data_IF_693793558246
#
_entry.id   IF_693793558246
#
_cell.length_a   1.000
_cell.length_b   1.000
_cell.length_c   1.000
_cell.angle_alpha   90.00
_cell.angle_beta   90.00
_cell.angle_gamma   90.00
#
_symmetry.space_group_name_H-M   'P 1'
#
loop_
_entity.id
_entity.type
_entity.pdbx_description
1 polymer ?
#
# COMPACT_ATOMS: atom_id res chain seq x y z
N UNK A 1 18.06 -4.56 -6.47
CA UNK A 1 16.91 -3.70 -5.32
C UNK A 1 18.01 -3.35 -4.35
N UNK A 2 18.80 -3.75 -3.59
CA UNK A 2 19.54 -3.44 -2.27
C UNK A 2 20.11 -2.29 -3.38
N UNK A 3 21.06 -1.85 -4.42
CA UNK A 3 21.63 -1.24 -4.96
C UNK A 3 20.61 0.12 -4.70
N UNK A 4 19.73 0.08 -5.63
CA UNK A 4 18.86 0.89 -5.43
C UNK A 4 17.92 1.29 -4.48
N UNK A 5 17.84 0.83 -3.86
CA UNK A 5 17.29 1.05 -2.21
C UNK A 5 18.71 1.86 -1.40
N UNK A 6 20.28 1.66 -1.64
CA UNK A 6 20.86 2.45 -1.59
C UNK A 6 20.77 3.85 -1.97
N UNK A 7 20.70 3.73 -3.38
CA UNK A 7 20.96 5.37 -4.07
C UNK A 7 19.88 5.93 -3.36
N UNK A 8 18.39 5.84 -3.32
CA UNK A 8 17.37 6.53 -2.75
C UNK A 8 17.22 6.19 -1.73
N UNK A 9 18.04 5.99 -0.59
CA UNK A 9 17.79 5.73 0.65
C UNK A 9 17.11 7.17 1.65
N UNK A 10 17.74 8.29 1.16
CA UNK A 10 16.85 10.25 1.57
C UNK A 10 15.46 9.77 1.21
N UNK A 11 15.28 9.60 -0.08
CA UNK A 11 13.72 9.56 -0.83
C UNK A 11 12.80 8.59 -0.17
N UNK A 12 13.33 7.13 0.32
CA UNK A 12 12.54 6.65 1.19
C UNK A 12 12.70 6.49 2.86
N UNK A 13 13.47 7.28 2.88
CA UNK A 13 13.46 6.95 4.76
C UNK A 13 12.27 8.41 4.55
N UNK A 14 12.25 9.65 3.82
CA UNK A 14 11.33 10.87 4.13
C UNK A 14 9.42 10.21 3.81
N UNK A 15 9.88 9.04 2.64
CA UNK A 15 8.45 8.56 2.42
C UNK A 15 7.86 8.05 4.08
N UNK A 16 8.80 7.30 4.70
CA UNK A 16 8.35 6.17 6.36
C UNK A 16 8.45 7.34 7.14
N UNK A 17 9.18 8.71 7.23
CA UNK A 17 8.70 9.38 8.04
C UNK A 17 7.49 9.85 7.99
N UNK A 18 6.87 9.98 6.89
CA UNK A 18 5.75 10.77 6.49
C UNK A 18 4.63 9.84 6.85
N UNK A 19 4.72 8.53 6.72
CA UNK A 19 3.82 7.45 6.99
C UNK A 19 3.45 7.20 8.61
N UNK A 20 4.83 7.90 9.27
CA UNK A 20 4.80 7.68 10.70
C UNK A 20 3.94 8.69 11.02
N UNK A 21 3.88 10.17 10.70
CA UNK A 21 3.33 11.33 11.23
C UNK A 21 1.77 11.14 10.28
N UNK A 22 1.20 10.28 9.39
CA UNK A 22 0.15 10.14 8.84
C UNK A 22 -0.69 9.16 10.18
N UNK A 23 0.44 8.03 10.19
CA UNK A 23 -0.31 6.92 11.25
C UNK A 23 -0.68 7.66 12.80
N UNK A 24 0.41 8.77 13.11
CA UNK A 24 0.26 9.37 14.50
C UNK A 24 -1.46 9.80 14.36
N UNK A 25 -1.53 10.87 12.97
CA UNK A 25 -3.11 11.55 13.11
C UNK A 25 -4.11 10.53 12.99
N UNK A 26 -4.08 9.39 11.92
CA UNK A 26 -5.06 8.52 12.27
C UNK A 26 -5.35 8.00 13.13
N UNK A 27 -4.35 7.72 14.30
CA UNK A 27 -4.45 7.57 15.62
C UNK A 27 -4.62 8.54 16.76
N UNK A 28 -4.60 9.75 16.65
CA UNK A 28 -5.54 10.78 17.34
C UNK A 28 -7.13 10.87 16.54
N UNK A 29 -7.11 10.67 15.48
CA UNK A 29 -8.44 10.88 14.99
C UNK A 29 -9.73 9.94 15.92
N UNK A 30 -8.91 8.33 16.02
CA UNK A 30 -9.98 7.49 16.66
C UNK A 30 -9.73 8.08 18.00
N UNK A 31 -8.45 8.11 18.72
CA UNK A 31 -8.65 8.62 20.05
C UNK A 31 -9.66 9.66 20.30
N UNK A 32 -9.99 10.64 19.44
CA UNK A 32 -10.79 12.04 19.83
C UNK A 32 -12.58 11.54 19.41
N UNK A 33 -12.35 10.14 18.30
CA UNK A 33 -13.94 9.74 18.13
C UNK A 33 -14.55 9.00 19.43
N UNK A 34 -13.59 8.43 19.87
CA UNK A 34 -14.18 8.10 21.22
C UNK A 34 -14.09 8.90 22.30
N UNK A 35 -14.09 10.03 22.23
CA UNK A 35 -13.96 11.18 23.32
C UNK A 35 -15.44 11.79 22.94
N UNK A 36 -15.50 12.05 21.68
CA UNK A 36 -17.06 12.25 21.40
C UNK A 36 -18.40 11.43 21.75
N UNK A 37 -18.07 10.14 21.27
CA UNK A 37 -18.81 8.96 21.92
C UNK A 37 -19.36 9.25 23.60
N UNK A 38 -18.22 9.64 23.94
CA UNK A 38 -18.29 9.39 25.25
C UNK A 38 -18.91 10.76 25.84
N UNK A 39 -18.70 11.91 25.48
CA UNK A 39 -18.96 13.17 25.16
C UNK A 39 -20.66 12.93 25.28
N UNK A 40 -20.66 12.71 24.58
CA UNK A 40 -22.54 12.19 24.08
C UNK A 40 -22.90 11.57 24.90
N UNK A 41 -22.88 10.44 25.12
CA UNK A 41 -23.18 9.37 26.46
C UNK A 41 -23.23 10.43 27.75
N UNK A 42 -22.75 11.15 28.07
CA UNK A 42 -23.03 11.88 29.11
C UNK A 42 -23.43 12.92 29.18
N UNK A 43 -23.95 13.50 27.79
CA UNK A 43 -24.74 14.84 27.92
C UNK A 43 -24.23 16.05 27.79
N UNK A 44 -22.47 15.57 28.03
CA UNK A 44 -21.93 17.16 27.93
C UNK A 44 -21.77 18.17 26.62
N UNK A 45 -22.61 18.41 26.14
CA UNK A 45 -22.65 18.99 24.65
C UNK A 45 -21.43 20.29 24.49
N UNK A 46 -21.29 20.74 25.58
CA UNK A 46 -19.86 21.81 25.23
C UNK A 46 -18.45 21.16 25.06
N UNK A 47 -18.12 20.15 25.95
CA UNK A 47 -16.99 19.60 25.67
C UNK A 47 -17.30 18.82 24.22
N UNK A 48 -18.19 18.19 23.78
CA UNK A 48 -18.65 17.32 22.30
C UNK A 48 -18.33 18.67 21.39
N UNK A 49 -18.99 19.59 21.57
CA UNK A 49 -18.71 20.62 20.42
C UNK A 49 -17.10 21.04 20.24
N UNK A 50 -16.29 21.53 21.55
CA UNK A 50 -14.99 21.97 21.59
C UNK A 50 -14.17 20.60 21.16
N UNK A 51 -14.26 19.05 21.43
CA UNK A 51 -13.88 17.91 20.81
C UNK A 51 -14.34 17.74 19.37
N UNK A 52 -15.51 18.11 19.07
CA UNK A 52 -15.58 18.14 17.55
C UNK A 52 -14.54 18.63 16.79
N UNK A 53 -14.58 20.04 17.12
CA UNK A 53 -13.19 21.10 16.26
C UNK A 53 -12.14 20.42 16.39
N UNK A 54 -11.59 20.58 17.77
CA UNK A 54 -9.94 19.57 17.47
C UNK A 54 -10.10 18.14 16.57
N UNK A 55 -11.09 17.46 16.54
CA UNK A 55 -11.26 16.20 15.39
C UNK A 55 -11.32 17.20 14.38
N UNK A 56 -12.18 17.94 13.65
CA UNK A 56 -12.06 18.47 12.01
C UNK A 56 -10.93 19.11 12.24
N UNK A 57 -9.69 19.77 12.84
CA UNK A 57 -8.78 20.33 12.41
C UNK A 57 -7.51 19.07 12.64
N UNK A 58 -7.77 17.76 13.31
CA UNK A 58 -6.82 16.73 13.27
C UNK A 58 -7.10 16.15 11.64
N UNK A 59 -8.30 16.52 11.10
CA UNK A 59 -8.70 15.92 10.19
C UNK A 59 -8.31 16.16 8.96
N UNK A 60 -8.36 17.20 8.75
CA UNK A 60 -7.83 18.50 7.36
C UNK A 60 -6.51 17.91 7.63
N UNK A 61 -5.50 18.29 8.86
CA UNK A 61 -4.07 17.88 8.93
C UNK A 61 -3.79 16.60 8.08
N UNK A 62 -4.76 15.05 8.57
CA UNK A 62 -4.59 14.14 8.00
C UNK A 62 -4.68 14.74 6.51
N UNK A 63 -5.50 14.84 5.91
CA UNK A 63 -5.56 14.78 4.52
C UNK A 63 -5.12 15.85 3.84
N UNK A 64 -4.06 17.10 4.18
CA UNK A 64 -3.11 17.48 3.37
C UNK A 64 -2.02 16.90 3.82
N UNK A 65 -1.24 15.83 4.48
CA UNK A 65 -0.35 15.24 4.85
C UNK A 65 -0.81 13.78 3.87
N UNK A 66 -1.78 12.96 3.72
CA UNK A 66 -2.07 12.09 3.20
C UNK A 66 -1.93 12.48 1.41
N UNK A 67 -2.42 13.75 1.31
CA UNK A 67 -2.06 14.08 -0.38
C UNK A 67 -0.59 14.44 -0.72
N UNK A 68 0.12 15.37 0.21
CA UNK A 68 1.11 15.26 0.08
C UNK A 68 1.91 13.89 -0.18
N UNK A 69 1.62 12.58 0.69
CA UNK A 69 2.32 11.62 0.60
C UNK A 69 2.26 11.17 -0.70
N UNK A 70 0.69 10.88 -1.31
CA UNK A 70 0.75 10.38 -2.55
C UNK A 70 1.31 10.89 -3.70
N UNK A 71 1.54 12.37 -3.61
CA UNK A 71 2.76 12.86 -4.53
C UNK A 71 3.70 12.77 -4.56
N UNK A 72 4.67 12.58 -3.07
CA UNK A 72 5.53 12.59 -2.85
C UNK A 72 6.01 11.08 -3.53
N UNK A 73 5.28 9.79 -2.78
CA UNK A 73 5.61 8.59 -3.49
C UNK A 73 5.65 8.40 -4.64
N UNK A 74 4.47 9.17 -5.87
CA UNK A 74 4.40 9.41 -7.29
C UNK A 74 5.95 9.89 -7.67
N UNK A 75 5.97 10.23 -7.02
CA UNK A 75 7.66 11.53 -7.71
C UNK A 75 8.64 10.11 -7.47
N UNK A 76 8.48 9.67 -6.04
CA UNK A 76 10.06 8.95 -6.02
C UNK A 76 9.80 7.50 -6.78
N UNK A 77 8.77 6.86 -6.94
CA UNK A 77 8.17 6.11 -7.77
C UNK A 77 8.94 6.57 -9.41
N UNK A 78 8.66 7.76 -9.97
CA UNK A 78 8.95 7.87 -11.37
C UNK A 78 10.22 8.56 -11.20
N UNK A 79 10.76 8.34 -10.89
CA UNK A 79 12.46 9.08 -10.27
C UNK A 79 13.53 7.75 -10.15
N UNK A 80 12.93 6.54 -9.46
CA UNK A 80 13.38 5.49 -9.51
C UNK A 80 13.12 4.84 -10.99
N UNK A 81 12.16 4.87 -11.94
CA UNK A 81 11.38 4.06 -12.71
C UNK A 81 12.43 4.94 -14.19
N UNK A 82 12.46 6.36 -14.09
CA UNK A 82 13.20 7.29 -14.73
C UNK A 82 15.07 6.86 -15.06
N UNK A 83 15.73 6.44 -13.05
CA UNK A 83 16.91 5.94 -13.50
C UNK A 83 16.92 4.63 -13.98
N UNK A 84 16.15 4.13 -13.83
CA UNK A 84 15.89 2.07 -14.75
C UNK A 84 15.99 2.72 -15.98
N UNK A 85 15.21 3.51 -16.64
CA UNK A 85 15.34 3.34 -17.77
C UNK A 85 16.60 3.53 -18.18
N UNK A 86 17.23 4.97 -17.65
CA UNK A 86 18.71 5.42 -17.74
C UNK A 86 19.09 4.19 -17.69
N UNK A 87 19.16 3.40 -17.10
CA UNK A 87 20.36 2.62 -16.68
C UNK A 87 20.58 1.48 -17.73
N UNK A 88 19.20 1.16 -18.33
CA UNK A 88 18.81 -0.25 -19.57
C UNK A 88 19.12 0.86 -20.76
N UNK A 89 19.10 1.85 -20.94
CA UNK A 89 19.51 2.72 -22.10
C UNK A 89 21.12 2.46 -22.37
N UNK A 90 21.43 2.92 -20.98
CA UNK A 90 23.39 3.17 -21.16
C UNK A 90 23.93 1.78 -21.23
N UNK A 91 22.70 0.50 -20.87
CA UNK A 91 23.56 -1.09 -21.49
C UNK A 91 23.27 -1.23 -22.38
N UNK A 92 22.32 -1.02 -23.35
CA UNK A 92 21.78 -1.18 -24.84
C UNK A 92 22.87 -0.81 -25.68
N UNK A 93 23.26 0.89 -25.04
CA UNK A 93 24.04 1.84 -26.24
C UNK A 93 25.64 0.57 -26.18
N UNK A 94 25.96 -0.21 -25.15
CA UNK A 94 27.05 -0.76 -25.31
C UNK A 94 27.25 -1.74 -26.04
N UNK A 95 25.95 -2.54 -26.18
CA UNK A 95 25.99 -3.30 -26.93
C UNK A 95 26.18 -3.56 -28.48
N UNK A 96 27.00 -4.26 -28.85
CA UNK A 96 27.38 -4.48 -29.92
C UNK A 96 26.37 -4.84 -31.32
N UNK A 97 26.35 -3.79 -32.44
CA UNK A 97 25.66 -4.17 -33.58
C UNK A 97 24.95 -6.02 -33.96
N UNK A 98 25.96 -6.63 -33.94
CA UNK A 98 25.32 -7.81 -33.79
C UNK A 98 24.74 -8.71 -32.94
N UNK A 99 25.54 -8.04 -31.92
CA UNK A 99 24.39 -8.70 -30.71
C UNK A 99 22.86 -8.11 -30.24
N UNK A 100 22.90 -6.39 -30.85
CA UNK A 100 21.39 -5.91 -31.03
C UNK A 100 20.59 -6.73 -31.94
N UNK A 101 21.12 -7.08 -33.24
CA UNK A 101 20.29 -7.79 -34.27
C UNK A 101 19.87 -8.78 -33.93
N UNK A 102 21.06 -9.74 -33.31
CA UNK A 102 20.14 -11.68 -33.06
C UNK A 102 19.32 -11.05 -31.99
N UNK A 103 19.56 -10.44 -31.13
CA UNK A 103 18.20 -10.29 -29.60
C UNK A 103 17.07 -9.60 -30.50
N UNK A 104 16.21 -10.22 -30.78
CA UNK A 104 14.81 -9.73 -31.30
C UNK A 104 14.46 -8.08 -30.74
N UNK A 105 14.36 -7.31 -31.37
CA UNK A 105 14.22 -5.93 -30.86
C UNK A 105 12.86 -5.23 -30.10
N UNK A 106 12.07 -6.27 -30.72
CA UNK A 106 10.94 -6.51 -29.33
C UNK A 106 11.12 -6.31 -28.30
N UNK A 107 11.98 -7.38 -27.73
CA UNK A 107 12.52 -7.43 -26.52
C UNK A 107 13.01 -6.47 -25.60
N UNK A 108 13.89 -5.80 -26.31
CA UNK A 108 14.18 -4.60 -25.90
C UNK A 108 13.35 -3.03 -25.71
N UNK A 109 12.42 -3.01 -26.59
CA UNK A 109 11.38 -2.53 -26.13
C UNK A 109 10.44 -2.92 -24.89
N UNK A 110 10.31 -4.33 -24.82
CA UNK A 110 9.70 -4.52 -23.67
C UNK A 110 10.57 -4.69 -22.48
N UNK A 111 11.38 -4.89 -22.48
CA UNK A 111 12.28 -3.74 -21.28
C UNK A 111 11.83 -2.38 -20.29
N UNK A 112 11.85 -1.41 -21.45
CA UNK A 112 11.58 -0.42 -21.79
C UNK A 112 10.26 0.19 -21.13
N UNK A 113 9.50 -0.50 -21.88
CA UNK A 113 7.54 -0.55 -21.43
C UNK A 113 6.97 -1.18 -20.20
N UNK A 114 7.15 -2.16 -20.70
CA UNK A 114 6.41 -3.17 -19.81
C UNK A 114 6.93 -3.81 -18.45
N UNK A 115 8.46 -4.29 -19.06
CA UNK A 115 8.97 -4.70 -17.71
C UNK A 115 9.43 -3.38 -16.45
N UNK A 116 9.64 -2.48 -17.09
CA UNK A 116 9.45 -1.35 -15.78
C UNK A 116 8.48 -0.75 -15.54
N UNK A 117 7.31 -0.22 -16.17
CA UNK A 117 6.18 -0.66 -15.11
C UNK A 117 5.73 -1.37 -14.27
N UNK A 118 5.90 -2.61 -14.44
CA UNK A 118 5.94 -4.26 -13.70
C UNK A 118 6.61 -3.69 -12.59
N UNK A 119 7.96 -3.56 -12.86
CA UNK A 119 8.94 -2.85 -11.48
C UNK A 119 8.60 -2.30 -10.51
N UNK A 120 8.06 -1.01 -11.55
CA UNK A 120 7.62 0.47 -11.05
C UNK A 120 6.23 0.55 -10.10
N UNK A 121 4.81 -0.15 -10.94
CA UNK A 121 3.73 -1.10 -9.92
C UNK A 121 3.88 -1.98 -9.12
N UNK A 122 4.53 -3.33 -9.72
CA UNK A 122 4.39 -4.42 -8.41
C UNK A 122 6.11 -4.73 -7.56
N UNK A 123 7.14 -3.53 -7.75
CA UNK A 123 7.98 -4.01 -7.09
C UNK A 123 8.26 -2.84 -6.33
N UNK A 124 8.20 -1.74 -6.36
CA UNK A 124 8.53 -0.42 -5.83
C UNK A 124 7.37 0.58 -4.77
N UNK A 125 6.07 0.52 -5.81
CA UNK A 125 4.68 0.81 -5.06
C UNK A 125 4.37 -0.17 -4.20
N UNK A 126 4.36 -1.14 -4.65
CA UNK A 126 3.55 -2.25 -3.06
C UNK A 126 4.86 -2.71 -2.08
N UNK A 127 6.23 -2.51 -2.10
CA UNK A 127 7.09 -2.33 -0.99
C UNK A 127 7.08 -1.62 -0.24
N UNK A 128 7.05 -0.26 -0.97
CA UNK A 128 6.23 0.70 -0.11
C UNK A 128 5.54 0.70 0.75
N UNK A 129 3.97 0.78 -0.05
CA UNK A 129 2.68 -0.40 0.71
C UNK A 129 3.04 -0.96 1.95
N UNK A 130 3.90 -2.05 1.64
CA UNK A 130 4.36 -3.17 2.58
C UNK A 130 4.35 -2.52 4.02
N UNK A 131 5.64 -1.73 3.72
CA UNK A 131 6.95 -1.00 4.80
C UNK A 131 5.86 -0.03 5.67
N UNK A 132 4.67 0.39 5.10
CA UNK A 132 3.97 1.21 5.44
C UNK A 132 2.90 0.57 6.32
N UNK A 133 2.39 -0.17 5.46
CA UNK A 133 1.14 -1.33 6.22
C UNK A 133 2.21 -2.18 7.44
N UNK A 134 3.52 -2.27 7.27
CA UNK A 134 3.94 -2.76 8.93
C UNK A 134 4.02 -1.82 10.12
N UNK A 135 4.81 -0.40 9.38
CA UNK A 135 4.42 0.47 10.03
C UNK A 135 3.22 0.72 11.26
N UNK A 136 1.82 0.90 10.00
CA UNK A 136 0.34 0.75 11.14
C UNK A 136 0.74 -0.16 11.80
N UNK A 137 0.68 -1.46 11.76
CA UNK A 137 0.23 -3.06 12.21
C UNK A 137 1.16 -2.28 13.92
N UNK A 138 2.44 -2.11 13.49
CA UNK A 138 3.11 -1.73 14.84
C UNK A 138 2.76 -0.94 15.83
N UNK A 139 2.38 0.50 15.02
CA UNK A 139 1.50 1.57 15.87
C UNK A 139 0.32 1.32 15.98
N UNK A 140 -0.46 0.60 15.62
CA UNK A 140 -1.75 0.09 16.20
C UNK A 140 -1.54 -0.73 17.58
N UNK A 141 -1.00 -1.87 17.11
CA UNK A 141 -0.37 -2.79 18.26
C UNK A 141 0.16 -2.16 19.51
N UNK A 142 0.65 -0.76 19.57
CA UNK A 142 1.65 -0.29 20.61
C UNK A 142 0.13 0.78 21.30
N UNK A 143 -0.61 1.35 20.35
CA UNK A 143 -1.98 1.46 20.88
C UNK A 143 -2.83 0.80 21.49
N UNK A 144 -3.46 -0.41 21.15
CA UNK A 144 -3.74 -1.12 21.73
C UNK A 144 -4.01 -1.86 23.45
N UNK A 145 -2.04 -1.83 22.82
CA UNK A 145 -1.49 -2.14 24.53
C UNK A 145 -1.63 -0.89 25.64
N UNK A 146 -2.07 -0.12 25.36
CA UNK A 146 -2.31 1.19 26.07
C UNK A 146 -3.38 1.37 26.33
N UNK A 147 -4.51 0.43 26.10
CA UNK A 147 -5.62 0.32 26.33
C UNK A 147 -5.67 -0.51 26.94
N UNK A 148 -5.99 -1.96 27.10
CA UNK A 148 -5.75 -3.19 27.82
C UNK A 148 -5.01 -4.27 26.44
N UNK A 149 -4.20 -5.23 27.66
CA UNK A 149 -3.34 -6.19 26.96
C UNK A 149 -4.52 -7.18 25.99
N UNK A 150 -5.20 -7.48 27.15
CA UNK A 150 -6.62 -8.34 26.11
C UNK A 150 -6.83 -7.93 24.94
N UNK A 151 -6.98 -6.68 24.76
CA UNK A 151 -7.39 -6.40 23.04
C UNK A 151 -5.90 -6.89 22.11
N UNK A 152 -5.03 -6.79 22.59
CA UNK A 152 -4.09 -7.55 21.53
C UNK A 152 -4.40 -9.33 21.66
N UNK A 153 -4.65 -9.83 22.36
CA UNK A 153 -4.92 -11.48 22.19
C UNK A 153 -6.24 -11.45 21.46
N UNK A 154 -7.22 -10.38 21.42
CA UNK A 154 -8.48 -10.96 20.68
C UNK A 154 -8.31 -10.53 19.25
N UNK A 155 -7.67 -9.37 19.15
CA UNK A 155 -6.75 -9.11 17.80
C UNK A 155 -6.17 -9.94 16.84
N UNK A 156 -5.43 -10.76 17.50
CA UNK A 156 -4.64 -11.82 17.06
C UNK A 156 -5.32 -13.05 17.01
N UNK A 157 -6.05 -13.30 17.75
CA UNK A 157 -7.26 -14.42 17.53
C UNK A 157 -7.70 -14.48 15.97
N UNK A 158 -8.74 -13.02 16.23
CA UNK A 158 -9.28 -12.45 15.29
C UNK A 158 -8.48 -12.52 13.18
N UNK A 159 -7.77 -12.13 13.55
CA UNK A 159 -6.68 -12.16 12.46
C UNK A 159 -6.36 -13.62 12.44
N UNK A 160 -6.42 -14.61 13.09
CA UNK A 160 -5.67 -15.58 12.41
C UNK A 160 -7.14 -16.43 12.16
N UNK A 161 -8.41 -16.10 12.40
CA UNK A 161 -9.56 -16.65 11.93
C UNK A 161 -10.25 -16.23 10.78
N UNK A 162 -9.90 -14.97 10.56
CA UNK A 162 -10.16 -14.08 9.38
C UNK A 162 -9.15 -14.89 8.29
N UNK A 163 -7.74 -15.16 8.16
CA UNK A 163 -6.47 -15.76 7.66
C UNK A 163 -6.92 -17.22 7.30
N UNK A 164 -7.67 -18.18 8.25
CA UNK A 164 -8.29 -19.61 7.69
C UNK A 164 -9.85 -19.23 6.98
N UNK A 165 -10.78 -18.20 7.27
CA UNK A 165 -11.88 -18.31 6.37
C UNK A 165 -11.82 -18.55 4.88
N UNK A 166 -11.09 -17.31 4.41
CA UNK A 166 -10.61 -18.18 2.70
C UNK A 166 -10.42 -19.53 2.21
N UNK A 167 -9.42 -20.08 3.02
CA UNK A 167 -9.49 -21.34 2.77
C UNK A 167 -10.72 -22.51 3.15
N UNK A 168 -11.69 -21.93 3.75
CA UNK A 168 -12.41 -23.23 3.92
C UNK A 168 -13.73 -23.16 2.75
N UNK A 169 -13.34 -21.73 2.30
CA UNK A 169 -14.68 -21.54 0.96
C UNK A 169 -13.45 -21.54 -0.04
N UNK A 170 -12.54 -21.40 -0.18
CA UNK A 170 -11.74 -21.45 -1.73
C UNK A 170 -11.95 -22.63 -2.66
N UNK A 171 -12.01 -24.26 -1.79
CA UNK A 171 -12.63 -25.64 -2.09
C UNK A 171 -13.97 -25.19 -3.88
N UNK A 172 -15.07 -24.57 -2.66
CA UNK A 172 -16.17 -24.28 -3.17
C UNK A 172 -16.23 -23.08 -3.76
N UNK A 173 -15.23 -22.10 -4.09
CA UNK A 173 -15.01 -21.11 -5.26
C UNK A 173 -14.43 -21.41 -6.17
N UNK A 174 -13.32 -22.47 -6.01
CA UNK A 174 -12.60 -22.85 -7.21
C UNK A 174 -13.66 -23.95 -8.19
N UNK A 175 -14.42 -24.54 -7.62
CA UNK A 175 -15.75 -25.94 -8.39
C UNK A 175 -16.68 -25.01 -9.09
N UNK A 176 -16.84 -23.97 -8.53
CA UNK A 176 -17.89 -22.81 -9.33
C UNK A 176 -17.40 -21.74 -10.01
N UNK A 177 -15.79 -21.48 -10.19
CA UNK A 177 -14.79 -20.62 -10.93
C UNK A 177 -14.77 -21.49 -12.68
N UNK A 178 -14.80 -22.83 -12.18
CA UNK A 178 -14.47 -23.79 -12.94
C UNK A 178 -15.81 -24.35 -13.70
N UNK A 179 -16.62 -24.18 -13.58
CA UNK A 179 -18.13 -24.49 -13.83
C UNK A 179 -18.52 -23.27 -14.71
N UNK A 180 -18.18 -21.92 -14.22
CA UNK A 180 -18.50 -20.47 -15.08
C UNK A 180 -17.61 -20.24 -16.07
N UNK A 181 -16.28 -21.14 -16.28
CA UNK A 181 -15.11 -21.21 -17.15
C UNK A 181 -15.65 -21.67 -18.47
N UNK A 182 -16.06 -23.09 -17.90
CA UNK A 182 -16.37 -23.92 -18.91
C UNK A 182 -17.91 -23.80 -19.62
N UNK A 183 -18.70 -23.02 -18.58
CA UNK A 183 -20.27 -22.70 -19.36
C UNK A 183 -19.86 -21.51 -20.20
N UNK A 184 -19.07 -20.67 -19.76
CA UNK A 184 -18.38 -19.30 -20.79
C UNK A 184 -17.92 -19.89 -21.98
N UNK A 185 -17.02 -20.92 -22.18
CA UNK A 185 -16.30 -21.84 -23.31
C UNK A 185 -17.56 -22.66 -24.28
N UNK A 186 -18.59 -23.01 -23.83
CA UNK A 186 -19.29 -23.66 -24.08
C UNK A 186 -20.39 -22.10 -25.35
N UNK A 187 -20.59 -21.17 -24.77
CA UNK A 187 -20.93 -20.14 -24.86
C UNK A 187 -20.28 -19.56 -26.30
N UNK A 188 -19.38 -19.58 -26.18
CA UNK A 188 -18.37 -18.95 -27.45
C UNK A 188 -18.18 -19.90 -28.74
N UNK A 189 -18.32 -21.03 -28.28
CA UNK A 189 -18.27 -21.94 -29.72
C UNK A 189 -19.42 -22.14 -29.64
N UNK A 190 -20.74 -21.63 -29.55
CA UNK A 190 -22.21 -21.30 -30.32
C UNK A 190 -22.10 -20.29 -31.01
N UNK A 191 -21.34 -19.29 -30.58
CA UNK A 191 -21.54 -17.94 -31.03
C UNK A 191 -20.79 -18.09 -32.35
#
# INVERSE_FOLDING_TARGET
MVEIARKFKKEIIACLFLYIIIEGLNLSTNLMNTKLVDNLVQSDFELFFQNGLILITIFVFFLLFQYGMIRYKAFVTQRIATYLRNRIALAISKTSYEDFYSKNSQKYISWFTSDIDQIEKKGISIGLEFIAGMISVVLSMIALACFHWSLIVATLVLIVCLSYLPKLFMKELSSKTEEVAISNEEFSKTV
#
